data_IF_546696467741
#
_entry.id   IF_546696467741
#
_cell.length_a   1.000
_cell.length_b   1.000
_cell.length_c   1.000
_cell.angle_alpha   90.00
_cell.angle_beta   90.00
_cell.angle_gamma   90.00
#
_symmetry.space_group_name_H-M   'P 1'
#
loop_
_entity.id
_entity.type
_entity.pdbx_description
1 polymer ?
#
# COMPACT_ATOMS: atom_id res chain seq x y z
N UNK A 1 -12.65 -69.43 -42.08
CA UNK A 1 -11.48 -68.24 -41.74
C UNK A 1 -12.20 -66.93 -41.32
N UNK A 2 -13.31 -66.86 -40.64
CA UNK A 2 -13.36 -65.26 -40.43
C UNK A 2 -14.13 -65.04 -39.07
N UNK A 3 -13.62 -65.65 -37.91
CA UNK A 3 -13.53 -65.25 -36.28
C UNK A 3 -12.52 -65.30 -35.27
N UNK A 4 -11.51 -64.90 -35.77
CA UNK A 4 -10.39 -64.73 -35.33
C UNK A 4 -9.84 -62.91 -35.40
N UNK A 5 -10.83 -62.36 -36.94
CA UNK A 5 -10.96 -61.26 -37.27
C UNK A 5 -11.37 -59.75 -36.15
N UNK A 6 -12.30 -60.53 -35.19
CA UNK A 6 -13.22 -59.67 -34.60
C UNK A 6 -12.42 -59.34 -33.06
N UNK A 7 -11.54 -60.02 -32.78
CA UNK A 7 -10.94 -60.12 -31.62
C UNK A 7 -9.91 -59.19 -31.51
N UNK A 8 -9.02 -58.67 -32.51
CA UNK A 8 -8.10 -58.05 -32.24
C UNK A 8 -8.81 -56.18 -32.22
N UNK A 9 -9.86 -55.87 -33.05
CA UNK A 9 -10.55 -55.23 -33.19
C UNK A 9 -11.23 -54.03 -31.60
N UNK A 10 -10.94 -55.12 -31.00
CA UNK A 10 -11.64 -54.49 -29.57
C UNK A 10 -10.50 -54.56 -28.78
N UNK A 11 -9.37 -54.90 -28.91
CA UNK A 11 -7.86 -53.91 -28.07
C UNK A 11 -7.10 -52.83 -28.47
N UNK A 12 -7.66 -51.85 -29.22
CA UNK A 12 -7.71 -50.48 -29.79
C UNK A 12 -8.37 -49.60 -29.36
N UNK A 13 -9.51 -49.93 -28.71
CA UNK A 13 -11.13 -49.22 -28.23
C UNK A 13 -11.31 -49.24 -26.91
N UNK A 14 -10.22 -49.38 -25.80
CA UNK A 14 -10.09 -49.59 -24.52
C UNK A 14 -8.70 -48.77 -24.10
N UNK A 15 -7.98 -47.95 -24.65
CA UNK A 15 -7.53 -47.32 -23.92
C UNK A 15 -8.27 -45.76 -23.52
N UNK A 16 -8.99 -45.98 -22.18
CA UNK A 16 -10.13 -44.52 -21.58
C UNK A 16 -8.22 -44.46 -21.36
N UNK A 17 -7.88 -43.30 -21.71
CA UNK A 17 -6.82 -42.35 -21.31
C UNK A 17 -7.89 -41.88 -20.06
N UNK A 18 -7.22 -42.34 -19.04
CA UNK A 18 -8.00 -41.74 -17.46
C UNK A 18 -6.97 -40.88 -17.46
N UNK A 19 -7.15 -39.27 -17.74
CA UNK A 19 -6.65 -38.27 -17.44
C UNK A 19 -7.16 -37.95 -16.51
N UNK A 20 -5.87 -38.33 -15.01
CA UNK A 20 -5.74 -37.78 -14.00
C UNK A 20 -6.48 -36.31 -13.69
N UNK A 21 -7.04 -35.78 -12.74
CA UNK A 21 -7.42 -34.73 -12.76
C UNK A 21 -6.86 -33.75 -12.50
N UNK A 22 -6.08 -33.40 -13.54
CA UNK A 22 -5.27 -32.14 -13.12
C UNK A 22 -5.63 -31.57 -11.93
N UNK A 23 -4.90 -31.07 -10.85
CA UNK A 23 -5.49 -30.33 -9.14
C UNK A 23 -6.00 -28.95 -9.73
N UNK A 24 -6.93 -28.59 -9.84
CA UNK A 24 -8.13 -27.26 -9.82
C UNK A 24 -7.02 -26.40 -8.96
N UNK A 25 -6.30 -25.95 -8.89
CA UNK A 25 -5.91 -24.67 -8.02
C UNK A 25 -7.14 -23.89 -7.35
N UNK A 26 -7.83 -24.34 -6.68
CA UNK A 26 -9.07 -23.12 -6.48
C UNK A 26 -8.15 -21.85 -6.08
N UNK A 27 -8.30 -20.86 -6.61
CA UNK A 27 -8.22 -19.89 -6.35
C UNK A 27 -9.29 -18.74 -5.15
N UNK A 28 -8.71 -18.84 -3.76
CA UNK A 28 -9.81 -18.40 -2.44
C UNK A 28 -9.65 -16.96 -2.77
N UNK A 29 -10.66 -16.23 -2.63
CA UNK A 29 -11.08 -14.83 -2.87
C UNK A 29 -9.97 -14.15 -1.10
N UNK A 30 -8.89 -13.96 -1.07
CA UNK A 30 -8.33 -13.46 0.12
C UNK A 30 -9.23 -12.05 0.54
N UNK A 31 -10.49 -11.88 1.25
CA UNK A 31 -10.80 -10.64 1.72
C UNK A 31 -9.24 -9.98 2.30
N UNK A 32 -9.07 -8.73 1.28
CA UNK A 32 -8.18 -7.45 1.89
C UNK A 32 -8.41 -7.26 2.98
N UNK A 33 -7.99 -7.05 4.20
CA UNK A 33 -8.02 -6.37 5.40
C UNK A 33 -8.91 -4.92 5.40
N UNK A 34 -9.65 -4.32 5.85
CA UNK A 34 -10.68 -3.21 6.37
C UNK A 34 -9.25 -2.03 5.73
N UNK A 35 -9.41 -1.45 5.56
CA UNK A 35 -9.03 -0.03 4.53
C UNK A 35 -8.81 0.49 6.45
N UNK A 36 -7.94 0.87 6.98
CA UNK A 36 -8.36 1.83 7.88
C UNK A 36 -7.67 3.11 7.34
N UNK A 37 -8.71 4.34 8.14
CA UNK A 37 -8.26 5.77 8.28
C UNK A 37 -7.28 6.48 9.10
N UNK A 38 -6.01 6.65 8.49
CA UNK A 38 -4.69 7.13 9.19
C UNK A 38 -4.85 8.68 9.74
N UNK A 39 -4.58 8.46 11.19
CA UNK A 39 -5.21 10.09 11.95
C UNK A 39 -3.20 10.48 12.60
N UNK A 40 -3.59 11.70 11.98
CA UNK A 40 -2.11 12.35 13.17
C UNK A 40 -2.96 13.37 13.62
N UNK A 41 -1.95 13.37 15.41
CA UNK A 41 -2.81 14.62 15.91
C UNK A 41 -1.40 15.75 16.44
N UNK A 42 -1.27 16.23 15.44
CA UNK A 42 -0.37 17.22 15.98
C UNK A 42 -0.85 18.88 16.46
N UNK A 43 -2.26 18.73 16.48
CA UNK A 43 -3.11 19.65 17.08
C UNK A 43 -2.95 19.65 18.55
N UNK A 44 -2.14 20.97 19.38
CA UNK A 44 -1.67 21.23 20.63
C UNK A 44 -0.66 20.81 21.20
N UNK A 45 0.24 20.74 20.02
CA UNK A 45 1.79 19.93 20.36
C UNK A 45 2.63 20.93 21.03
N UNK A 46 2.68 21.26 22.33
CA UNK A 46 3.82 22.16 22.79
C UNK A 46 5.09 21.68 23.31
N UNK A 47 5.74 20.95 22.89
CA UNK A 47 7.31 20.24 22.80
C UNK A 47 7.36 19.53 21.70
N UNK A 48 8.23 20.24 20.90
CA UNK A 48 9.12 19.59 19.50
C UNK A 48 9.40 18.09 19.89
N UNK A 49 9.86 17.44 20.96
CA UNK A 49 9.99 16.10 21.25
C UNK A 49 8.88 15.45 21.14
N UNK A 50 7.41 16.07 21.69
CA UNK A 50 6.45 15.29 21.74
C UNK A 50 5.77 15.10 20.03
N UNK A 51 6.24 16.17 19.23
CA UNK A 51 5.63 16.58 17.95
C UNK A 51 6.67 15.01 17.38
N UNK A 52 7.67 15.27 17.26
CA UNK A 52 8.77 13.92 16.75
C UNK A 52 8.25 12.66 16.98
N UNK A 53 7.59 12.77 18.50
CA UNK A 53 6.91 10.96 18.91
C UNK A 53 5.95 10.70 18.39
N UNK A 54 5.29 11.55 18.21
CA UNK A 54 3.82 11.24 17.22
C UNK A 54 4.44 10.87 15.69
N UNK A 55 4.83 11.74 14.99
CA UNK A 55 5.41 12.21 14.17
C UNK A 55 6.22 10.58 13.72
N UNK A 56 6.76 10.15 14.23
CA UNK A 56 7.25 8.79 13.80
C UNK A 56 6.67 7.65 14.52
N UNK A 57 5.58 7.51 15.48
CA UNK A 57 4.33 6.98 15.44
C UNK A 57 3.48 6.92 14.38
N UNK A 58 3.40 8.29 13.74
CA UNK A 58 2.56 7.62 12.57
C UNK A 58 3.31 7.13 11.51
N UNK A 59 4.26 7.73 11.44
CA UNK A 59 5.00 6.23 10.17
C UNK A 59 4.76 5.25 10.46
N UNK A 60 5.24 4.44 11.62
CA UNK A 60 5.06 3.26 12.07
C UNK A 60 3.74 3.07 11.79
N UNK A 61 2.57 3.45 12.02
CA UNK A 61 1.16 2.95 11.45
C UNK A 61 1.11 3.25 10.14
N UNK A 62 1.83 3.83 8.66
CA UNK A 62 1.42 3.73 8.02
C UNK A 62 1.33 2.42 7.25
N UNK A 63 0.25 1.30 6.41
CA UNK A 63 0.41 0.29 6.32
C UNK A 63 0.30 0.47 4.43
N UNK A 64 0.62 -0.54 3.79
CA UNK A 64 0.15 -0.56 2.49
C UNK A 64 -1.58 -0.79 2.28
N UNK A 65 -1.87 0.16 1.99
CA UNK A 65 -3.44 -0.03 1.43
C UNK A 65 -4.53 1.06 2.16
N UNK A 66 -3.58 1.83 3.29
CA UNK A 66 -4.40 2.74 4.38
C UNK A 66 -5.23 4.17 3.15
N UNK A 67 -5.87 4.49 2.90
CA UNK A 67 -6.55 5.59 2.52
C UNK A 67 -5.94 6.88 3.58
N UNK A 68 -5.09 7.55 2.90
CA UNK A 68 -4.94 9.27 3.19
C UNK A 68 -5.46 9.50 3.72
N UNK A 69 -6.18 10.48 4.30
CA UNK A 69 -7.04 11.41 4.36
C UNK A 69 -6.37 12.62 3.53
N UNK A 70 -7.02 13.95 3.04
CA UNK A 70 -6.38 15.31 2.59
C UNK A 70 -6.24 16.08 3.57
N UNK A 71 -6.97 15.80 5.14
CA UNK A 71 -6.68 16.48 6.27
C UNK A 71 -5.38 16.28 6.91
N UNK A 72 -4.80 14.65 6.69
CA UNK A 72 -3.31 14.67 7.37
C UNK A 72 -2.20 15.07 6.32
N UNK A 73 -2.51 15.43 5.19
CA UNK A 73 -1.50 16.30 4.79
C UNK A 73 -1.74 17.78 4.79
N UNK A 74 -2.85 18.06 5.36
CA UNK A 74 -2.88 19.62 5.40
C UNK A 74 -2.63 19.92 6.79
N UNK A 75 -2.87 19.27 7.65
CA UNK A 75 -2.25 19.33 9.20
C UNK A 75 -0.56 19.10 9.34
N UNK A 76 0.07 18.25 8.62
CA UNK A 76 1.16 18.07 8.24
C UNK A 76 2.09 19.69 7.69
N UNK A 77 1.67 19.86 6.47
CA UNK A 77 1.59 20.99 6.02
C UNK A 77 1.57 22.47 7.22
N UNK A 78 0.43 22.58 7.98
CA UNK A 78 0.72 23.48 8.70
C UNK A 78 1.36 23.66 10.05
N UNK A 79 1.94 22.13 10.48
CA UNK A 79 2.78 22.26 11.51
C UNK A 79 4.19 22.39 11.17
N UNK A 80 4.12 22.39 9.98
CA UNK A 80 5.81 22.67 9.52
C UNK A 80 5.91 24.26 9.03
N UNK A 81 4.62 24.70 9.20
CA UNK A 81 5.08 26.33 8.95
C UNK A 81 5.30 26.66 9.98
N UNK A 82 4.27 26.35 11.51
CA UNK A 82 4.65 27.23 12.40
C UNK A 82 5.98 26.48 13.61
N UNK A 83 6.14 25.13 13.04
CA UNK A 83 7.83 24.69 13.60
C UNK A 83 8.75 24.90 13.62
N UNK A 84 9.45 25.45 14.55
CA UNK A 84 11.19 25.99 14.93
C UNK A 84 12.01 24.91 14.79
N UNK A 85 11.97 24.05 14.72
CA UNK A 85 12.40 23.09 15.16
C UNK A 85 13.04 22.55 13.81
N UNK A 86 14.18 22.40 13.66
CA UNK A 86 14.88 21.66 11.77
C UNK A 86 14.54 19.86 11.51
N UNK A 87 14.66 19.41 12.98
CA UNK A 87 14.96 17.73 12.73
C UNK A 87 13.21 17.71 12.75
N UNK A 88 12.45 18.57 13.11
CA UNK A 88 10.91 18.19 13.21
C UNK A 88 10.64 18.53 11.82
N UNK A 89 10.72 20.02 11.38
CA UNK A 89 11.00 20.02 9.73
C UNK A 89 10.87 19.01 9.19
N UNK A 90 11.87 18.96 8.83
CA UNK A 90 12.69 17.46 8.32
C UNK A 90 11.87 16.77 8.05
N UNK A 91 11.52 16.22 9.33
CA UNK A 91 10.87 14.52 9.55
C UNK A 91 9.65 14.57 8.73
N UNK A 92 8.59 15.81 9.18
CA UNK A 92 7.93 16.25 7.87
C UNK A 92 7.62 16.11 6.61
N UNK A 93 8.87 16.93 6.23
CA UNK A 93 9.38 16.50 4.88
C UNK A 93 9.63 15.28 4.09
N UNK A 94 9.98 14.25 5.13
CA UNK A 94 10.44 13.48 4.38
C UNK A 94 9.06 12.85 5.15
N UNK A 95 8.06 12.53 5.80
CA UNK A 95 6.56 11.66 5.75
C UNK A 95 5.93 12.37 4.50
N UNK A 96 5.88 13.82 4.08
CA UNK A 96 5.10 13.83 3.02
C UNK A 96 5.78 13.53 1.36
N UNK A 97 6.82 13.20 1.50
CA UNK A 97 7.56 12.33 0.18
C UNK A 97 6.90 10.82 0.71
N UNK A 98 6.99 10.14 1.58
CA UNK A 98 6.79 9.00 1.45
C UNK A 98 5.13 8.79 1.36
N UNK A 99 4.32 9.52 1.71
CA UNK A 99 3.37 9.43 1.55
C UNK A 99 2.57 9.73 -0.37
N UNK A 100 3.61 10.48 -1.08
CA UNK A 100 3.39 10.18 -2.20
C UNK A 100 4.00 8.99 -2.90
N UNK A 101 4.59 8.10 -2.14
CA UNK A 101 5.00 7.09 -2.74
C UNK A 101 3.61 5.82 -2.22
N UNK A 102 2.76 6.03 -1.58
CA UNK A 102 1.52 5.50 -1.36
C UNK A 102 0.98 4.72 -2.72
N UNK A 103 0.46 3.94 -2.57
CA UNK A 103 0.05 3.21 -3.99
C UNK A 103 -1.84 4.15 -3.98
N UNK A 104 -2.03 4.79 -5.00
CA UNK A 104 -3.69 5.26 -5.50
C UNK A 104 -3.50 6.01 -4.43
N UNK A 105 -2.82 7.13 -4.58
CA UNK A 105 -2.12 8.33 -3.55
C UNK A 105 -1.84 9.23 -4.95
N UNK A 106 -3.11 10.43 -5.02
CA UNK A 106 -2.83 11.38 -5.45
C UNK A 106 -1.74 11.86 -5.47
N UNK A 107 -0.91 12.42 -6.09
CA UNK A 107 0.54 13.07 -5.75
C UNK A 107 0.41 14.74 -6.34
N UNK A 108 -0.38 14.98 -7.17
CA UNK A 108 -0.35 16.19 -8.27
C UNK A 108 -0.70 17.09 -7.17
N UNK A 109 -1.08 17.55 -6.39
CA UNK A 109 -1.13 18.55 -5.29
C UNK A 109 0.17 18.69 -3.99
N UNK A 110 0.08 17.81 -3.74
CA UNK A 110 1.33 17.32 -2.78
C UNK A 110 3.14 17.28 -2.98
N UNK A 111 2.77 17.74 -5.02
CA UNK A 111 4.00 17.94 -5.38
C UNK A 111 4.37 19.32 -5.32
N UNK A 112 3.24 20.17 -5.67
CA UNK A 112 3.51 21.70 -5.51
C UNK A 112 3.78 21.76 -4.21
N UNK A 113 2.92 21.47 -3.32
CA UNK A 113 2.95 22.13 -1.71
C UNK A 113 4.25 21.81 -1.00
N UNK A 114 5.17 20.39 -1.47
CA UNK A 114 6.75 19.83 -0.99
C UNK A 114 7.44 21.05 -1.36
N UNK A 115 7.25 21.01 -3.05
CA UNK A 115 8.56 22.04 -3.37
C UNK A 115 7.97 23.38 -3.09
N UNK A 116 7.16 24.19 -2.34
CA UNK A 116 6.74 25.40 -2.10
C UNK A 116 7.61 25.13 -0.33
N UNK A 117 7.39 23.81 0.60
CA UNK A 117 8.21 24.09 1.71
C UNK A 117 9.58 23.75 1.98
N UNK A 118 10.29 22.75 0.50
CA UNK A 118 12.02 22.55 0.31
C UNK A 118 12.25 24.17 0.04
N UNK A 119 11.69 25.15 -0.59
CA UNK A 119 12.15 26.36 -0.88
C UNK A 119 12.56 27.34 0.45
N UNK A 120 11.49 27.17 1.46
CA UNK A 120 11.37 27.69 2.47
C UNK A 120 12.20 27.48 3.54
N UNK A 121 12.79 26.01 3.39
CA UNK A 121 13.99 25.87 3.98
C UNK A 121 15.30 26.11 3.42
N UNK A 122 15.48 26.60 2.21
CA UNK A 122 16.97 26.85 1.68
C UNK A 122 17.53 28.31 1.75
N UNK A 123 16.40 29.13 2.48
CA UNK A 123 16.71 30.20 3.18
C UNK A 123 17.55 30.29 4.74
#
# INVERSE_FOLDING_TARGET
MAALLKKRAVAEFSQVVQEEPKPIKKLKLVQKPPTKEVQVNLLGVSSSQQALQQLLKFEESLVEGDQIPQSVIQELIEHFQQEKEALVRRKIAQLLGNLGMVPHFSAENLVEDVRILLKSESK
#
